data_IF_925351525147
#
_entry.id   IF_925351525147
#
_cell.length_a   1.000
_cell.length_b   1.000
_cell.length_c   1.000
_cell.angle_alpha   90.00
_cell.angle_beta   90.00
_cell.angle_gamma   90.00
#
_symmetry.space_group_name_H-M   'P 1'
#
loop_
_entity.id
_entity.type
_entity.pdbx_description
1 polymer ?
#
# COMPACT_ATOMS: atom_id res chain seq x y z
N UNK A 1 -23.17 37.15 -2.05
CA UNK A 1 -21.71 36.04 -2.77
C UNK A 1 -22.46 34.97 -1.95
N UNK A 2 -23.30 34.57 -0.73
CA UNK A 2 -22.60 32.61 -0.21
C UNK A 2 -23.69 32.14 -1.32
N UNK A 3 -24.92 32.85 -1.56
CA UNK A 3 -25.68 32.12 -2.49
C UNK A 3 -25.17 31.60 -4.02
N UNK A 4 -24.45 32.12 -3.91
CA UNK A 4 -23.75 31.82 -5.70
C UNK A 4 -23.01 30.77 -5.70
N UNK A 5 -22.05 30.60 -4.17
CA UNK A 5 -21.05 29.48 -4.09
C UNK A 5 -21.94 28.28 -3.79
N UNK A 6 -23.08 28.61 -2.83
CA UNK A 6 -23.64 27.15 -3.49
C UNK A 6 -24.45 26.58 -4.38
N UNK A 7 -25.27 27.14 -5.03
CA UNK A 7 -25.83 26.73 -6.54
C UNK A 7 -24.38 27.06 -7.53
N UNK A 8 -23.48 26.78 -7.33
CA UNK A 8 -21.81 26.15 -8.13
C UNK A 8 -21.82 25.37 -7.30
N UNK A 9 -21.38 24.89 -6.58
CA UNK A 9 -21.27 23.40 -5.35
C UNK A 9 -22.62 22.56 -5.93
N UNK A 10 -23.43 22.75 -5.95
CA UNK A 10 -24.69 21.68 -6.50
C UNK A 10 -24.59 21.65 -7.89
N UNK A 11 -24.47 22.68 -8.74
CA UNK A 11 -24.58 22.22 -10.37
C UNK A 11 -23.05 21.36 -10.30
N UNK A 12 -22.24 21.67 -10.03
CA UNK A 12 -20.80 21.08 -10.19
C UNK A 12 -21.01 19.50 -9.48
N UNK A 13 -21.63 19.18 -8.45
CA UNK A 13 -22.03 17.79 -7.90
C UNK A 13 -23.41 17.13 -8.94
N UNK A 14 -24.51 17.85 -10.02
CA UNK A 14 -25.26 17.30 -10.71
C UNK A 14 -24.67 17.07 -12.29
N UNK A 15 -23.20 17.80 -12.42
CA UNK A 15 -23.05 17.77 -13.77
C UNK A 15 -21.65 16.41 -13.45
N UNK A 16 -21.02 16.10 -12.30
CA UNK A 16 -19.99 15.36 -11.73
C UNK A 16 -21.30 14.07 -11.57
N UNK A 17 -22.48 13.81 -11.42
CA UNK A 17 -23.14 12.66 -11.41
C UNK A 17 -23.54 12.21 -12.73
N UNK A 18 -23.96 13.27 -13.51
CA UNK A 18 -24.31 12.88 -15.25
C UNK A 18 -23.38 12.69 -15.75
N UNK A 19 -21.87 12.67 -15.71
CA UNK A 19 -20.63 12.15 -16.21
C UNK A 19 -20.41 10.45 -16.10
N UNK A 20 -20.49 10.68 -15.03
CA UNK A 20 -20.56 9.21 -14.25
C UNK A 20 -21.69 8.26 -14.77
N UNK A 21 -22.94 8.83 -14.68
CA UNK A 21 -23.61 8.00 -15.51
C UNK A 21 -23.71 7.89 -17.14
N UNK A 22 -23.39 8.48 -17.73
CA UNK A 22 -22.57 8.77 -19.27
C UNK A 22 -21.48 7.74 -19.18
N UNK A 23 -20.87 8.17 -18.69
CA UNK A 23 -19.79 7.18 -18.59
C UNK A 23 -19.93 5.39 -18.87
N UNK A 24 -20.95 5.50 -17.38
CA UNK A 24 -20.73 4.37 -17.32
C UNK A 24 -22.19 3.45 -18.23
N UNK A 25 -23.17 4.24 -18.42
CA UNK A 25 -23.70 3.85 -19.82
C UNK A 25 -22.92 3.09 -21.00
N UNK A 26 -21.95 3.92 -21.28
CA UNK A 26 -21.04 3.53 -22.72
C UNK A 26 -20.25 2.08 -22.50
N UNK A 27 -19.44 2.57 -21.15
CA UNK A 27 -19.32 1.26 -20.47
C UNK A 27 -20.10 -0.05 -20.57
N UNK A 28 -20.95 0.01 -20.11
CA UNK A 28 -22.09 -1.01 -20.40
C UNK A 28 -22.16 -1.93 -21.92
N UNK A 29 -22.50 -1.24 -22.38
CA UNK A 29 -22.23 -1.29 -23.99
C UNK A 29 -21.18 -2.36 -24.37
N UNK A 30 -19.71 -1.69 -24.42
CA UNK A 30 -18.83 -2.96 -23.83
C UNK A 30 -18.34 -3.35 -23.11
N UNK A 31 -19.28 -3.58 -22.36
CA UNK A 31 -18.67 -4.95 -21.34
C UNK A 31 -19.99 -6.30 -21.50
N UNK A 32 -20.41 -6.14 -22.54
CA UNK A 32 -21.62 -6.77 -23.65
C UNK A 32 -20.86 -7.37 -24.20
N UNK A 33 -19.41 -7.30 -25.03
CA UNK A 33 -18.66 -7.72 -25.93
C UNK A 33 -17.44 -8.70 -24.61
N UNK A 34 -17.30 -9.07 -23.52
CA UNK A 34 -16.51 -9.55 -22.51
C UNK A 34 -15.31 -9.53 -22.54
N UNK A 35 -14.51 -7.94 -22.71
CA UNK A 35 -13.97 -7.64 -22.38
C UNK A 35 -13.62 -7.54 -20.58
N UNK A 36 -12.58 -8.26 -19.85
CA UNK A 36 -11.98 -7.96 -18.65
C UNK A 36 -11.82 -6.46 -18.24
N UNK A 37 -10.99 -6.12 -18.72
CA UNK A 37 -10.72 -4.98 -18.49
C UNK A 37 -11.62 -3.83 -18.50
N UNK A 38 -12.78 -3.85 -19.37
CA UNK A 38 -13.97 -2.80 -19.62
C UNK A 38 -15.10 -3.04 -17.99
N UNK A 39 -15.16 -4.10 -17.89
CA UNK A 39 -15.81 -4.60 -16.26
C UNK A 39 -15.23 -4.19 -15.22
N UNK A 40 -13.98 -4.05 -15.21
CA UNK A 40 -13.03 -3.84 -14.25
C UNK A 40 -13.02 -1.83 -14.10
N UNK A 41 -13.23 -0.87 -15.01
CA UNK A 41 -13.27 0.06 -15.39
C UNK A 41 -14.73 0.56 -14.56
N UNK A 42 -15.68 0.02 -15.04
CA UNK A 42 -17.25 0.30 -14.94
C UNK A 42 -17.29 -0.26 -13.41
N UNK A 43 -16.68 -0.99 -12.95
CA UNK A 43 -16.63 -1.32 -11.31
C UNK A 43 -15.83 -0.40 -10.73
N UNK A 44 -14.54 0.25 -10.53
CA UNK A 44 -14.12 1.31 -10.68
C UNK A 44 -14.93 2.87 -10.48
N UNK A 45 -15.80 3.03 -11.57
CA UNK A 45 -16.74 4.09 -11.60
C UNK A 45 -18.12 3.84 -10.88
N UNK A 46 -18.37 2.72 -10.29
CA UNK A 46 -19.31 2.75 -9.35
C UNK A 46 -19.41 2.80 -7.85
N UNK A 47 -18.29 2.22 -7.51
CA UNK A 47 -17.22 3.01 -6.49
C UNK A 47 -16.86 3.98 -6.25
N UNK A 48 -17.01 5.04 -7.16
CA UNK A 48 -16.58 6.91 -6.89
C UNK A 48 -15.57 6.85 -6.52
N UNK A 49 -14.62 6.08 -7.69
CA UNK A 49 -13.28 6.53 -7.75
C UNK A 49 -12.96 8.37 -7.72
N UNK A 50 -12.97 9.41 -6.91
CA UNK A 50 -12.92 10.58 -6.83
C UNK A 50 -12.12 11.48 -8.50
N UNK A 51 -11.24 10.86 -8.75
CA UNK A 51 -10.89 11.21 -10.37
C UNK A 51 -11.33 10.75 -11.63
N UNK A 52 -12.62 9.76 -11.49
CA UNK A 52 -13.12 9.33 -12.95
C UNK A 52 -13.98 10.44 -13.77
N UNK A 53 -14.49 11.01 -12.86
CA UNK A 53 -14.71 12.53 -13.19
C UNK A 53 -13.96 13.61 -13.95
N UNK A 54 -13.09 13.50 -13.36
CA UNK A 54 -11.80 14.50 -13.40
C UNK A 54 -10.83 14.48 -14.89
N UNK A 55 -10.48 12.83 -14.62
CA UNK A 55 -10.00 12.07 -15.77
C UNK A 55 -10.67 12.23 -17.10
N UNK A 56 -11.84 12.48 -17.31
CA UNK A 56 -12.98 12.31 -18.33
C UNK A 56 -12.95 14.63 -18.40
N UNK A 57 -12.80 14.87 -17.40
CA UNK A 57 -12.12 16.84 -17.63
C UNK A 57 -11.13 16.94 -18.62
N UNK A 58 -9.95 15.92 -18.23
CA UNK A 58 -8.58 15.43 -18.49
C UNK A 58 -8.38 14.76 -20.07
N UNK A 59 -9.38 13.70 -20.29
CA UNK A 59 -9.29 13.17 -21.90
C UNK A 59 -10.08 13.70 -22.45
N UNK A 60 -10.92 15.23 -22.28
CA UNK A 60 -11.45 15.54 -23.03
C UNK A 60 -10.03 16.94 -23.92
N UNK A 61 -9.31 17.42 -22.83
CA UNK A 61 -7.89 17.72 -23.34
C UNK A 61 -7.22 16.88 -23.39
N UNK A 62 -7.41 16.83 -25.20
CA UNK A 62 -6.09 16.43 -25.73
C UNK A 62 -4.69 16.16 -25.87
N UNK A 63 -4.27 17.56 -25.35
CA UNK A 63 -3.17 17.30 -24.71
C UNK A 63 -2.68 16.25 -24.00
N UNK A 64 -2.54 15.22 -24.04
CA UNK A 64 -2.15 13.76 -23.28
C UNK A 64 -1.23 14.49 -22.22
N UNK A 65 -1.36 13.67 -20.98
CA UNK A 65 -0.11 14.23 -20.00
C UNK A 65 0.83 13.36 -20.40
N UNK A 66 1.44 14.14 -20.78
CA UNK A 66 3.45 14.27 -21.12
C UNK A 66 4.19 14.54 -19.85
N UNK A 67 4.19 13.84 -18.83
CA UNK A 67 4.73 13.91 -17.70
C UNK A 67 6.23 13.91 -17.88
N UNK A 68 6.69 14.71 -18.86
CA UNK A 68 8.48 14.85 -19.31
C UNK A 68 9.10 15.35 -17.87
N UNK A 69 9.64 14.48 -17.55
CA UNK A 69 10.47 15.02 -16.65
C UNK A 69 10.31 16.17 -15.17
N UNK A 70 10.37 15.04 -14.01
CA UNK A 70 10.32 15.09 -12.39
C UNK A 70 8.89 15.19 -12.51
N UNK A 71 8.39 14.06 -11.80
CA UNK A 71 7.05 14.20 -10.91
C UNK A 71 6.87 14.45 -9.63
N UNK A 72 8.00 15.44 -9.24
CA UNK A 72 7.94 16.15 -8.02
C UNK A 72 7.84 17.96 -8.40
N UNK A 73 7.33 18.25 -9.44
CA UNK A 73 7.19 19.40 -10.01
C UNK A 73 5.67 19.75 -9.77
N UNK A 74 4.45 18.65 -10.04
CA UNK A 74 3.53 19.07 -9.73
C UNK A 74 3.00 18.98 -8.13
N UNK A 75 1.64 19.70 -7.51
CA UNK A 75 1.75 19.99 -6.51
C UNK A 75 0.72 18.75 -6.35
N UNK A 76 0.62 18.70 -4.37
CA UNK A 76 0.01 17.26 -3.99
C UNK A 76 -1.31 16.41 -4.76
N UNK A 77 -2.07 17.57 -4.77
CA UNK A 77 -3.48 17.24 -5.58
C UNK A 77 -3.15 16.61 -7.20
N UNK A 78 -2.02 17.03 -7.81
CA UNK A 78 -1.57 16.78 -9.27
C UNK A 78 -0.81 15.05 -8.75
N UNK A 79 -0.14 15.16 -7.87
CA UNK A 79 0.51 13.71 -7.87
C UNK A 79 -0.29 12.82 -7.04
N UNK A 80 -1.93 13.19 -6.74
CA UNK A 80 -2.76 12.16 -6.02
C UNK A 80 -3.42 11.89 -7.68
N UNK A 81 -3.83 12.84 -8.22
CA UNK A 81 -4.35 12.54 -9.78
C UNK A 81 -3.66 11.29 -10.48
N UNK A 82 -2.34 12.01 -10.31
CA UNK A 82 -1.75 10.96 -11.66
C UNK A 82 -1.06 9.62 -11.25
N UNK A 83 -1.40 9.37 -9.54
CA UNK A 83 -1.34 8.06 -8.73
C UNK A 83 -2.56 6.93 -9.21
N UNK A 84 -3.89 7.90 -9.16
CA UNK A 84 -5.42 7.31 -9.61
C UNK A 84 -5.27 7.33 -11.25
N UNK A 85 -4.37 7.54 -12.03
CA UNK A 85 -4.12 7.26 -13.64
C UNK A 85 -3.61 6.19 -13.78
N UNK A 86 -2.29 5.89 -12.97
CA UNK A 86 -1.73 4.72 -13.35
C UNK A 86 -2.18 3.56 -12.68
N UNK A 87 -2.95 3.52 -11.31
CA UNK A 87 -3.96 2.85 -10.71
C UNK A 87 -4.94 1.99 -11.85
N UNK A 88 -5.71 3.03 -12.67
CA UNK A 88 -6.91 2.83 -13.34
C UNK A 88 -6.49 2.36 -14.52
N UNK A 89 -5.11 2.55 -15.31
CA UNK A 89 -4.42 2.23 -15.96
C UNK A 89 -3.60 0.46 -16.11
N UNK A 90 -3.71 -0.02 -14.94
CA UNK A 90 -2.86 -0.99 -14.75
C UNK A 90 -4.09 -2.52 -14.15
N UNK A 91 -5.22 -1.43 -13.28
CA UNK A 91 -6.54 -2.84 -13.06
C UNK A 91 -6.87 -3.06 -14.28
N UNK A 92 -7.23 -2.57 -15.61
CA UNK A 92 -7.62 -3.97 -16.36
C UNK A 92 -6.57 -5.34 -17.14
N UNK A 93 -5.33 -5.03 -16.42
CA UNK A 93 -4.37 -5.73 -16.69
C UNK A 93 -4.10 -7.12 -15.57
N UNK A 94 -4.74 -6.69 -13.95
CA UNK A 94 -4.71 -7.27 -12.79
C UNK A 94 -4.89 -8.65 -12.43
N UNK A 95 -6.43 -8.81 -13.54
CA UNK A 95 -7.29 -9.96 -13.53
C UNK A 95 -7.81 -9.81 -12.22
N UNK A 96 -7.87 -9.00 -11.31
CA UNK A 96 -8.83 -8.94 -10.31
C UNK A 96 -10.34 -7.94 -10.70
N UNK A 97 -11.35 -8.67 -10.02
CA UNK A 97 -12.81 -8.59 -10.86
C UNK A 97 -13.84 -8.63 -9.31
N UNK A 98 -13.16 -8.55 -8.63
CA UNK A 98 -14.31 -8.56 -6.72
C UNK A 98 -15.10 -7.30 -6.48
N UNK A 99 -15.76 -7.05 -5.67
CA UNK A 99 -16.28 -5.88 -5.65
C UNK A 99 -15.42 -5.85 -3.91
N UNK A 100 -14.61 -6.58 -3.38
CA UNK A 100 -14.05 -6.17 -1.93
C UNK A 100 -13.11 -5.77 -2.26
N UNK A 101 -12.31 -6.07 -3.95
CA UNK A 101 -11.33 -5.11 -4.34
C UNK A 101 -11.01 -4.00 -4.53
N UNK A 102 -12.45 -3.43 -5.11
CA UNK A 102 -12.43 -2.01 -5.85
C UNK A 102 -12.63 -1.37 -4.06
N UNK A 103 -13.24 -2.23 -2.75
CA UNK A 103 -13.49 -1.41 -2.09
C UNK A 103 -12.12 -1.39 -0.89
N UNK A 104 -10.99 -1.86 -0.59
CA UNK A 104 -10.28 -2.32 -0.49
C UNK A 104 -9.43 -0.74 -1.52
N UNK A 105 -9.08 -0.69 -2.81
CA UNK A 105 -8.64 0.08 -3.25
C UNK A 105 -8.82 1.23 -3.40
N UNK A 106 -10.26 1.31 -3.17
CA UNK A 106 -10.71 2.72 -2.78
C UNK A 106 -10.56 3.29 -1.55
N UNK A 107 -10.36 2.70 -0.08
CA UNK A 107 -10.07 2.87 1.15
C UNK A 107 -8.46 2.86 1.08
N UNK A 108 -7.65 2.30 0.43
CA UNK A 108 -6.12 2.83 0.35
C UNK A 108 -6.10 3.69 -0.65
N UNK A 109 -6.59 4.25 -1.25
CA UNK A 109 -6.54 5.46 -1.95
C UNK A 109 -6.24 6.52 -1.36
N UNK A 110 -7.98 6.58 -0.62
CA UNK A 110 -8.14 7.42 0.57
C UNK A 110 -6.85 8.02 1.95
N UNK A 111 -6.32 6.52 2.36
CA UNK A 111 -5.45 6.65 3.13
C UNK A 111 -4.31 7.14 2.63
N UNK A 112 -3.85 6.57 1.54
CA UNK A 112 -2.54 7.20 0.66
C UNK A 112 -2.74 9.22 0.67
N UNK A 113 -4.06 9.42 0.25
CA UNK A 113 -4.49 11.12 0.25
C UNK A 113 -4.27 11.52 1.52
N UNK A 114 -5.21 11.22 2.01
CA UNK A 114 -5.16 11.91 3.33
C UNK A 114 -3.40 11.81 4.19
N UNK A 115 -2.91 10.69 3.92
CA UNK A 115 -1.56 10.95 4.72
C UNK A 115 -0.49 11.43 3.39
N UNK A 116 -0.55 12.06 2.53
CA UNK A 116 -0.16 12.82 1.41
C UNK A 116 1.04 12.02 1.07
N UNK A 117 0.78 10.45 0.55
CA UNK A 117 1.51 9.99 0.40
C UNK A 117 1.71 9.29 -0.92
N UNK A 118 1.52 10.76 -1.98
CA UNK A 118 1.16 9.94 -3.70
C UNK A 118 2.61 10.32 -4.12
N UNK A 119 3.38 11.26 -3.73
CA UNK A 119 4.56 11.26 -4.00
C UNK A 119 5.52 10.15 -3.67
N UNK A 120 5.53 9.43 -2.98
CA UNK A 120 6.12 8.45 -2.22
C UNK A 120 6.01 6.92 -3.15
N UNK A 121 4.64 6.80 -3.80
CA UNK A 121 3.94 5.72 -4.26
C UNK A 121 5.03 5.78 -5.68
N UNK A 122 4.46 7.18 -6.60
CA UNK A 122 5.22 7.40 -7.56
C UNK A 122 6.86 7.50 -7.98
N UNK A 123 7.60 7.96 -6.74
CA UNK A 123 8.56 7.36 -6.67
C UNK A 123 9.33 5.71 -6.70
N UNK A 124 8.40 5.10 -5.53
CA UNK A 124 8.94 3.84 -6.13
C UNK A 124 8.00 3.06 -6.97
N UNK A 125 7.20 3.51 -7.75
CA UNK A 125 7.12 2.80 -8.95
C UNK A 125 7.58 3.51 -9.68
N UNK A 126 8.49 4.68 -10.47
CA UNK A 126 9.93 5.03 -10.99
C UNK A 126 10.80 4.25 -10.62
N UNK A 127 11.04 4.16 -9.36
CA UNK A 127 12.21 2.78 -9.10
C UNK A 127 12.31 1.69 -9.75
N UNK A 128 11.14 1.41 -9.30
CA UNK A 128 10.62 -0.11 -9.63
C UNK A 128 10.67 -0.32 -10.77
N UNK A 129 10.32 0.59 -12.02
CA UNK A 129 10.35 0.45 -12.83
C UNK A 129 11.93 0.65 -14.06
N UNK A 130 12.34 1.42 -13.22
CA UNK A 130 14.12 1.40 -13.48
C UNK A 130 14.57 -0.12 -13.25
N UNK A 131 14.29 -0.61 -12.20
CA UNK A 131 14.68 -2.04 -11.90
C UNK A 131 14.12 -2.83 -12.78
N UNK A 132 12.84 -3.01 -13.00
CA UNK A 132 12.60 -3.99 -13.88
C UNK A 132 13.22 -4.20 -15.56
N UNK A 133 13.57 -3.12 -15.61
CA UNK A 133 14.42 -2.89 -17.24
C UNK A 133 15.58 -3.40 -17.03
N UNK A 134 16.58 -3.55 -15.41
CA UNK A 134 17.76 -3.73 -15.28
C UNK A 134 17.94 -5.00 -14.98
N UNK A 135 16.60 -5.75 -14.57
CA UNK A 135 16.63 -7.07 -13.76
C UNK A 135 15.56 -8.35 -13.82
N UNK A 136 15.24 -9.13 -14.25
CA UNK A 136 14.57 -9.73 -13.80
C UNK A 136 13.78 -10.74 -12.58
N UNK A 137 14.91 -10.19 -11.85
CA UNK A 137 15.01 -10.70 -10.30
C UNK A 137 14.03 -9.83 -9.35
N UNK A 138 13.19 -10.05 -8.34
CA UNK A 138 12.51 -9.70 -7.49
C UNK A 138 13.78 -8.86 -6.53
N UNK A 139 13.51 -7.49 -6.90
CA UNK A 139 13.81 -6.62 -5.63
C UNK A 139 13.33 -5.50 -4.70
N UNK A 140 12.24 -5.70 -4.78
CA UNK A 140 11.25 -4.80 -3.61
C UNK A 140 11.27 -5.53 -2.34
N UNK A 141 11.85 -4.92 -1.05
CA UNK A 141 11.95 -5.40 0.34
C UNK A 141 10.69 -4.51 1.26
N UNK A 142 10.34 -4.23 2.02
CA UNK A 142 9.09 -3.76 2.78
C UNK A 142 7.68 -4.38 3.24
N UNK A 143 7.50 -3.04 3.72
CA UNK A 143 6.04 -3.40 4.01
C UNK A 143 5.00 -3.09 3.08
N UNK A 144 5.40 -2.14 2.14
CA UNK A 144 5.10 -1.73 1.12
C UNK A 144 4.16 -2.41 0.33
N UNK A 145 4.50 -3.60 0.39
CA UNK A 145 3.48 -5.21 -0.37
C UNK A 145 2.39 -5.23 0.80
N UNK A 146 1.87 -4.68 1.66
CA UNK A 146 0.56 -4.63 2.35
C UNK A 146 -0.34 -3.79 1.02
N UNK A 147 -0.09 -2.86 0.54
CA UNK A 147 -0.82 -2.15 -0.22
C UNK A 147 -1.05 -2.62 -1.88
N UNK A 148 -2.51 -2.97 -1.93
CA UNK A 148 -2.73 -3.48 -3.48
C UNK A 148 -2.49 -2.12 -4.28
N UNK A 149 -2.56 -1.46 -4.07
CA UNK A 149 -2.36 0.04 -4.98
C UNK A 149 -1.02 -0.31 -5.86
N UNK A 150 0.13 -0.63 -4.42
CA UNK A 150 1.52 -0.83 -4.81
C UNK A 150 1.64 -1.97 -5.55
N UNK A 151 0.75 -3.21 -5.47
CA UNK A 151 0.77 -3.67 -6.35
C UNK A 151 0.70 -3.93 -7.75
N UNK A 152 -0.91 -2.88 -7.28
CA UNK A 152 -1.49 -3.37 -8.91
C UNK A 152 -0.38 -2.31 -9.91
N UNK A 153 0.16 -1.06 -9.69
CA UNK A 153 1.19 -0.66 -10.03
C UNK A 153 2.62 -1.27 -10.32
N UNK A 154 2.74 -1.54 -10.06
CA UNK A 154 3.92 -2.55 -10.17
C UNK A 154 5.19 -2.41 -9.05
N UNK A 155 4.97 -1.12 -8.14
CA UNK A 155 5.70 -1.32 -6.79
C UNK A 155 6.53 -2.75 -6.21
N UNK A 156 6.06 -3.58 -6.04
CA UNK A 156 6.09 -4.64 -5.38
C UNK A 156 6.19 -6.27 -5.92
N UNK A 157 6.67 -6.25 -7.43
CA UNK A 157 6.98 -6.98 -8.40
C UNK A 157 5.75 -7.77 -8.61
N UNK A 158 5.89 -9.36 -9.07
CA UNK A 158 4.69 -10.01 -9.28
C UNK A 158 4.41 -11.18 -8.41
N UNK A 159 4.98 -10.99 -7.36
CA UNK A 159 5.04 -12.11 -6.50
C UNK A 159 4.68 -12.30 -4.98
N UNK A 160 4.53 -10.51 -5.06
CA UNK A 160 3.78 -10.06 -3.79
C UNK A 160 2.71 -9.43 -3.90
N UNK A 161 1.78 -10.55 -4.23
CA UNK A 161 0.46 -10.02 -4.27
C UNK A 161 -0.45 -9.59 -2.68
N UNK A 162 -0.58 -8.82 -2.12
CA UNK A 162 -1.32 -8.79 -0.96
C UNK A 162 -2.66 -9.56 -0.39
N UNK A 163 -3.42 -9.72 -1.74
CA UNK A 163 -4.79 -10.46 -1.68
C UNK A 163 -4.57 -12.14 -1.69
N UNK A 164 -3.28 -12.45 -2.08
CA UNK A 164 -3.30 -13.95 -1.93
C UNK A 164 -2.59 -13.87 -1.24
N UNK A 165 -1.51 -13.48 -0.30
CA UNK A 165 -0.75 -13.29 0.73
C UNK A 165 -1.74 -13.21 2.13
N UNK A 166 -3.21 -12.58 2.02
CA UNK A 166 -3.69 -11.95 2.82
C UNK A 166 -2.76 -11.06 3.80
N UNK A 167 -2.53 -9.71 3.25
CA UNK A 167 -1.73 -9.05 3.99
C UNK A 167 -3.05 -8.02 3.79
N UNK A 168 -2.55 -7.03 5.26
CA UNK A 168 -3.31 -6.47 5.77
C UNK A 168 -2.52 -4.55 5.38
N UNK A 169 -3.67 -3.73 5.01
CA UNK A 169 -2.83 -2.70 4.03
C UNK A 169 -2.77 -2.14 5.46
N UNK A 170 -3.25 -1.67 6.46
CA UNK A 170 -3.34 -0.96 7.72
C UNK A 170 -2.19 -1.02 8.38
N UNK A 171 -1.42 -2.67 8.67
CA UNK A 171 -0.41 -3.04 8.84
C UNK A 171 0.76 -2.17 8.35
N UNK A 172 0.96 -1.97 6.85
CA UNK A 172 1.90 -1.26 6.12
C UNK A 172 1.77 0.63 6.51
N UNK A 173 0.25 0.80 6.34
CA UNK A 173 -0.29 2.43 6.04
C UNK A 173 -1.18 2.78 7.00
N UNK A 174 -0.54 3.03 8.71
CA UNK A 174 -1.66 3.78 9.72
C UNK A 174 -1.95 4.55 9.24
N UNK A 175 -3.22 4.75 9.99
CA UNK A 175 -4.24 6.16 10.07
C UNK A 175 -3.38 7.56 10.95
N UNK A 176 -2.27 7.66 11.18
CA UNK A 176 -1.91 8.95 12.15
C UNK A 176 -0.47 9.21 11.77
N UNK A 177 0.23 8.56 10.97
CA UNK A 177 1.37 8.83 10.59
C UNK A 177 1.58 8.52 9.21
N UNK A 178 2.51 9.03 8.67
CA UNK A 178 2.88 8.29 7.52
C UNK A 178 4.12 7.02 8.30
N UNK A 179 4.22 6.12 7.52
CA UNK A 179 5.10 5.07 7.50
C UNK A 179 6.59 5.28 7.56
N UNK A 180 7.87 5.32 7.94
CA UNK A 180 8.90 5.64 8.17
C UNK A 180 9.59 4.68 6.41
N UNK A 181 10.19 5.04 5.91
CA UNK A 181 10.22 4.11 4.27
C UNK A 181 9.55 3.08 4.26
N UNK A 182 8.23 2.58 3.84
CA UNK A 182 7.44 1.25 3.68
C UNK A 182 7.68 0.92 2.10
N UNK A 183 8.71 1.75 1.34
CA UNK A 183 9.10 1.03 -0.02
C UNK A 183 10.89 1.11 0.59
N UNK A 184 11.39 -0.06 0.07
CA UNK A 184 12.69 -0.50 -0.02
C UNK A 184 12.93 -1.46 -1.01
N UNK A 185 14.51 -1.08 -1.30
CA UNK A 185 14.54 -1.92 -3.30
C UNK A 185 16.19 -2.62 -2.85
N UNK A 186 16.01 -3.72 -3.25
CA UNK A 186 17.86 -4.51 -3.05
C UNK A 186 17.86 -4.06 -4.54
N UNK A 187 19.20 -3.98 -4.56
CA UNK A 187 20.05 -3.10 -5.80
C UNK A 187 21.33 -4.20 -5.56
N UNK A 188 21.35 -5.13 -7.19
CA UNK A 188 22.49 -6.23 -6.88
C UNK A 188 23.60 -4.85 -7.45
N UNK A 189 24.88 -5.71 -6.91
CA UNK A 189 26.25 -5.17 -7.20
C UNK A 189 26.70 -4.97 -8.86
N UNK A 190 26.10 -5.76 -9.38
CA UNK A 190 26.01 -5.35 -11.07
C UNK A 190 25.10 -4.65 -11.97
N UNK A 191 24.08 -4.14 -11.20
CA UNK A 191 23.63 -2.98 -11.85
C UNK A 191 23.63 -1.99 -11.12
N UNK A 192 24.13 -2.02 -10.08
CA UNK A 192 24.17 -0.39 -9.33
C UNK A 192 24.39 1.06 -9.72
N UNK A 193 25.43 0.88 -10.63
CA UNK A 193 26.08 1.99 -11.84
C UNK A 193 25.03 2.16 -12.69
N UNK A 194 24.45 1.29 -13.70
CA UNK A 194 23.49 1.55 -14.76
C UNK A 194 22.17 2.60 -13.98
N UNK A 195 21.71 1.56 -12.50
CA UNK A 195 20.69 2.26 -12.03
C UNK A 195 20.90 3.76 -11.35
N UNK A 196 21.93 4.35 -10.62
CA UNK A 196 22.22 5.57 -10.73
C UNK A 196 22.09 6.27 -11.82
N UNK A 197 22.71 5.71 -12.68
CA UNK A 197 23.10 6.72 -14.02
C UNK A 197 21.18 7.02 -14.22
N UNK A 198 20.83 6.10 -14.87
CA UNK A 198 19.01 5.76 -14.94
C UNK A 198 17.99 6.84 -14.23
N UNK A 199 18.58 6.92 -12.81
CA UNK A 199 17.42 7.70 -11.74
C UNK A 199 18.38 9.17 -11.57
N UNK A 200 19.54 8.93 -11.70
CA UNK A 200 20.41 10.73 -12.08
C UNK A 200 19.57 11.48 -13.25
N UNK A 201 19.70 10.38 -14.02
CA UNK A 201 19.26 11.00 -15.56
C UNK A 201 17.41 11.77 -15.45
N UNK A 202 16.60 10.81 -14.38
CA UNK A 202 15.33 11.37 -14.07
C UNK A 202 14.94 12.40 -13.55
N UNK A 203 15.67 12.76 -12.52
CA UNK A 203 15.71 13.30 -11.61
C UNK A 203 16.95 14.50 -10.85
N UNK A 204 18.05 14.17 -11.83
CA UNK A 204 19.02 15.42 -11.73
C UNK A 204 19.43 15.68 -10.25
N UNK A 205 19.39 17.23 -10.45
CA UNK A 205 19.38 17.74 -8.79
C UNK A 205 18.72 17.75 -7.92
N UNK A 206 17.31 17.19 -8.33
CA UNK A 206 16.40 17.03 -7.19
C UNK A 206 16.89 16.02 -6.07
N UNK A 207 17.55 14.65 -6.47
CA UNK A 207 17.73 13.89 -6.12
C UNK A 207 19.02 13.82 -5.24
N UNK A 208 18.50 13.73 -3.91
CA UNK A 208 19.51 13.13 -2.96
C UNK A 208 20.37 11.80 -1.86
N UNK A 209 21.16 11.53 -1.82
CA UNK A 209 21.77 10.83 -1.40
C UNK A 209 21.93 10.88 0.69
N UNK A 210 21.62 9.96 1.26
CA UNK A 210 21.85 10.22 2.77
C UNK A 210 22.06 8.32 3.48
N UNK A 211 23.30 8.31 4.17
CA UNK A 211 23.58 7.19 4.68
C UNK A 211 23.47 7.34 6.22
N UNK A 212 22.02 6.59 6.48
CA UNK A 212 21.02 6.66 7.87
C UNK A 212 21.30 5.14 7.92
N UNK A 213 22.02 4.19 8.70
CA UNK A 213 21.51 2.76 8.46
C UNK A 213 21.37 2.19 7.32
N UNK A 214 21.67 2.74 6.15
CA UNK A 214 21.02 2.54 4.63
C UNK A 214 21.34 3.47 4.08
N UNK A 215 21.02 3.22 2.71
CA UNK A 215 21.69 4.02 1.43
C UNK A 215 19.81 4.94 1.31
N UNK A 216 19.87 5.75 1.80
CA UNK A 216 18.08 6.38 1.31
C UNK A 216 18.48 7.49 -0.08
N UNK A 217 17.63 7.15 -0.20
CA UNK A 217 17.27 7.81 -1.73
C UNK A 217 16.03 9.01 -1.90
N UNK A 218 16.37 10.30 -1.91
CA UNK A 218 14.88 11.34 -1.76
C UNK A 218 14.96 12.30 -3.00
N UNK A 219 14.22 12.17 -3.06
CA UNK A 219 13.40 13.17 -4.37
C UNK A 219 12.18 14.24 -3.76
N UNK A 220 12.50 15.41 -3.12
CA UNK A 220 11.43 16.47 -2.81
C UNK A 220 11.03 15.68 -1.44
N UNK A 221 9.75 15.29 -0.53
CA UNK A 221 9.36 15.19 0.24
C UNK A 221 9.31 13.65 0.25
N UNK A 222 9.39 13.31 -1.28
CA UNK A 222 9.42 11.61 -1.16
C UNK A 222 11.13 10.39 -0.58
N UNK A 223 10.98 9.56 -0.33
CA UNK A 223 12.07 8.74 0.56
C UNK A 223 12.30 7.45 -0.09
N UNK A 224 13.04 6.19 -0.63
CA UNK A 224 13.40 5.34 -0.60
C UNK A 224 14.31 4.64 0.23
N UNK A 225 14.29 3.47 0.77
CA UNK A 225 15.82 3.20 0.82
C UNK A 225 16.45 2.04 -0.08
N UNK A 226 17.50 1.90 -0.37
CA UNK A 226 18.70 1.19 -1.35
C UNK A 226 19.47 0.48 -0.79
N UNK A 227 18.83 -0.93 -0.32
CA UNK A 227 20.09 -2.02 -0.10
C UNK A 227 21.06 -2.76 -0.71
N UNK A 228 21.83 -2.21 -0.87
CA UNK A 228 23.20 -2.71 -1.58
C UNK A 228 24.23 -3.79 -0.97
N UNK A 229 23.35 -4.66 -0.14
CA UNK A 229 24.02 -5.37 0.69
C UNK A 229 23.06 -6.42 0.82
N UNK A 230 23.41 -7.80 0.49
CA UNK A 230 22.76 -9.12 1.17
C UNK A 230 22.46 -9.50 2.36
N UNK A 231 23.68 -9.03 3.38
CA UNK A 231 23.95 -9.80 4.89
C UNK A 231 23.40 -9.75 5.69
N UNK A 232 22.80 -7.97 5.88
CA UNK A 232 21.43 -7.86 6.62
C UNK A 232 20.59 -8.22 6.36
N UNK A 233 19.89 -8.57 5.05
CA UNK A 233 18.82 -9.51 4.48
C UNK A 233 18.43 -10.87 5.47
N UNK A 234 20.29 -11.44 4.86
CA UNK A 234 19.83 -13.05 5.36
C UNK A 234 20.12 -12.69 7.11
N UNK A 235 20.90 -11.78 7.48
CA UNK A 235 21.12 -12.07 9.15
C UNK A 235 19.71 -11.68 9.42
N UNK A 236 18.79 -10.23 9.24
CA UNK A 236 17.46 -10.64 9.35
C UNK A 236 16.27 -12.00 9.34
N UNK A 237 16.40 -12.11 8.17
CA UNK A 237 15.66 -13.69 7.75
C UNK A 237 15.86 -14.52 8.67
N UNK A 238 17.16 -15.07 8.90
CA UNK A 238 17.44 -16.05 10.23
C UNK A 238 16.86 -16.03 11.75
N UNK A 239 17.15 -14.92 11.66
CA UNK A 239 16.62 -14.65 13.21
C UNK A 239 14.92 -14.53 13.62
N UNK A 240 14.32 -14.36 12.13
CA UNK A 240 13.20 -14.84 12.02
C UNK A 240 12.43 -15.88 11.99
N UNK A 241 13.29 -16.94 11.11
CA UNK A 241 13.32 -18.50 11.44
C UNK A 241 13.32 -19.04 12.39
N UNK A 242 14.84 -18.51 13.30
CA UNK A 242 14.66 -19.34 14.24
C UNK A 242 13.75 -19.31 15.11
N UNK A 243 12.83 -17.39 15.40
CA UNK A 243 11.66 -17.18 15.59
C UNK A 243 10.46 -17.95 15.39
N UNK A 244 10.09 -18.67 14.05
CA UNK A 244 9.09 -18.90 13.40
C UNK A 244 9.13 -20.37 13.91
N UNK A 245 10.33 -21.09 14.31
CA UNK A 245 9.88 -22.60 14.66
C UNK A 245 9.52 -22.63 15.67
N UNK A 246 9.79 -21.76 17.06
CA UNK A 246 9.14 -21.78 18.46
C UNK A 246 8.28 -20.99 18.43
N UNK A 247 7.34 -20.94 17.89
CA UNK A 247 5.89 -19.80 18.15
C UNK A 247 4.47 -21.29 17.62
N UNK A 248 3.97 -21.47 18.58
CA UNK A 248 2.90 -22.80 18.45
C UNK A 248 1.47 -22.06 18.38
N UNK A 249 1.35 -21.25 18.27
CA UNK A 249 -0.44 -21.02 17.50
C UNK A 249 -0.05 -19.68 16.59
N UNK A 250 0.31 -18.35 16.42
CA UNK A 250 0.61 -18.16 15.46
C UNK A 250 1.66 -17.02 15.42
N UNK A 251 2.26 -16.71 13.97
CA UNK A 251 3.73 -16.10 14.10
C UNK A 251 3.63 -14.64 13.62
N UNK A 252 2.79 -14.20 12.86
CA UNK A 252 2.81 -13.41 12.28
C UNK A 252 1.94 -11.96 13.04
N UNK A 253 2.09 -11.04 13.39
CA UNK A 253 1.10 -9.78 13.78
C UNK A 253 -0.05 -9.76 13.09
N UNK A 254 -0.15 -9.51 11.55
CA UNK A 254 -1.54 -9.93 11.12
C UNK A 254 -1.94 -11.04 11.39
N UNK A 255 -1.52 -12.07 11.78
CA UNK A 255 -2.91 -13.18 12.52
C UNK A 255 -3.77 -12.77 13.80
N UNK A 256 -2.87 -11.89 14.47
CA UNK A 256 -3.30 -11.34 15.99
C UNK A 256 -4.27 -9.67 15.32
N UNK A 257 -4.03 -9.03 14.72
CA UNK A 257 -4.82 -8.38 14.28
C UNK A 257 -6.43 -9.14 13.63
N UNK A 258 -6.17 -10.24 12.78
CA UNK A 258 -7.14 -10.84 12.37
C UNK A 258 -8.28 -11.07 13.84
N UNK A 259 -7.15 -11.70 14.64
CA UNK A 259 -7.82 -12.38 16.04
C UNK A 259 -8.74 -11.18 16.24
N UNK A 260 -8.56 -10.09 16.64
CA UNK A 260 -8.99 -8.54 17.23
C UNK A 260 -10.15 -8.36 16.42
N UNK A 261 -9.56 -8.31 15.00
CA UNK A 261 -11.19 -8.21 13.76
C UNK A 261 -12.27 -9.32 14.41
N UNK A 262 -11.81 -10.39 14.16
CA UNK A 262 -13.00 -11.76 14.39
C UNK A 262 -13.42 -11.79 15.31
N UNK A 263 -12.79 -12.01 17.00
CA UNK A 263 -12.94 -12.26 17.81
C UNK A 263 -13.76 -10.36 18.89
N UNK A 264 -13.43 -9.52 18.27
CA UNK A 264 -13.66 -9.20 19.43
C UNK A 264 -14.83 -7.65 18.13
N UNK A 265 -14.40 -7.58 16.56
CA UNK A 265 -15.19 -6.78 15.77
C UNK A 265 -14.24 -5.10 16.07
N UNK A 266 -12.99 -4.95 15.97
CA UNK A 266 -11.86 -4.50 15.90
C UNK A 266 -12.14 -3.95 14.24
N UNK A 267 -11.68 -3.15 13.55
CA UNK A 267 -11.01 -2.95 12.19
C UNK A 267 -9.83 -2.91 12.28
N UNK A 268 -9.05 -2.93 11.38
CA UNK A 268 -7.85 -2.77 11.15
C UNK A 268 -6.72 -1.99 11.46
N UNK A 269 -7.02 -1.17 11.50
CA UNK A 269 -6.68 -0.15 11.93
C UNK A 269 -6.71 0.47 13.66
N UNK A 270 -7.77 -0.02 14.39
CA UNK A 270 -8.40 -0.35 16.13
C UNK A 270 -7.07 -1.31 16.56
N UNK A 271 -7.14 -2.05 15.21
CA UNK A 271 -6.15 -3.70 15.60
C UNK A 271 -4.51 -3.50 15.51
N UNK A 272 -4.09 -2.70 14.36
CA UNK A 272 -2.75 -2.11 14.39
C UNK A 272 -2.45 -1.37 15.97
N UNK A 273 -3.08 -0.15 16.18
CA UNK A 273 -3.26 0.85 16.88
C UNK A 273 -3.01 -0.12 18.46
N UNK A 274 -3.43 -1.16 18.31
CA UNK A 274 -3.39 -1.99 19.57
C UNK A 274 -2.30 -2.89 19.98
N UNK A 275 -2.02 -3.48 18.75
CA UNK A 275 -0.62 -3.89 18.83
C UNK A 275 0.52 -3.00 18.97
N UNK A 276 0.34 -2.08 18.60
CA UNK A 276 1.78 -1.06 18.32
C UNK A 276 2.39 -0.83 20.15
N UNK A 277 0.55 -0.57 20.99
CA UNK A 277 0.83 0.03 22.67
C UNK A 277 0.94 -1.52 23.06
N UNK A 278 0.80 -3.00 22.50
CA UNK A 278 1.15 -3.85 23.20
C UNK A 278 2.99 -3.55 22.98
N UNK A 279 3.58 -3.76 21.68
CA UNK A 279 4.96 -3.78 21.41
C UNK A 279 5.45 -2.56 22.14
N UNK A 280 4.82 -1.62 22.26
CA UNK A 280 5.62 -0.21 23.42
C UNK A 280 4.67 -0.35 24.65
N UNK A 281 4.70 -1.57 25.12
CA UNK A 281 4.38 -1.98 26.80
C UNK A 281 3.61 -0.95 27.06
N UNK A 282 2.74 0.10 26.73
CA UNK A 282 2.16 0.70 27.39
C UNK A 282 1.43 0.38 28.55
N UNK A 283 1.25 0.04 29.84
CA UNK A 283 0.72 -0.84 30.61
C UNK A 283 -1.15 -0.17 30.79
N UNK A 284 -0.45 1.53 31.10
CA UNK A 284 -2.29 1.50 31.33
C UNK A 284 -3.24 1.49 30.37
N UNK A 285 -3.28 1.85 29.00
CA UNK A 285 -3.07 1.71 27.75
C UNK A 285 -3.65 0.26 26.93
N UNK A 286 -2.69 -1.02 27.60
CA UNK A 286 -3.11 -1.93 27.41
C UNK A 286 -4.46 -2.35 28.51
N UNK A 287 -4.36 -2.08 29.55
CA UNK A 287 -5.32 -2.56 30.47
C UNK A 287 -6.55 -1.77 30.23
N UNK A 288 -7.07 -0.71 29.42
CA UNK A 288 -8.26 -0.03 28.88
C UNK A 288 -8.77 -1.20 28.04
N UNK A 289 -8.13 -1.55 27.17
CA UNK A 289 -7.91 -2.45 25.67
C UNK A 289 -8.64 -3.74 25.93
N UNK A 290 -7.81 -4.17 27.19
CA UNK A 290 -8.07 -5.58 27.70
C UNK A 290 -9.32 -5.65 27.91
N UNK A 291 -10.32 -4.30 28.91
CA UNK A 291 -11.58 -4.24 29.08
C UNK A 291 -12.31 -4.01 28.09
N UNK A 292 -12.06 -3.35 27.25
CA UNK A 292 -12.60 -3.15 26.07
C UNK A 292 -13.00 -4.47 25.45
N UNK A 293 -11.82 -4.91 24.79
CA UNK A 293 -11.95 -6.60 24.49
C UNK A 293 -13.10 -7.35 24.93
N UNK A 294 -12.94 -7.74 26.11
CA UNK A 294 -13.87 -8.25 27.00
C UNK A 294 -15.27 -8.09 26.96
N UNK A 295 -15.70 -6.76 26.55
CA UNK A 295 -16.42 -6.15 26.48
C UNK A 295 -17.25 -6.72 24.84
N UNK A 296 -16.46 -6.12 24.34
CA UNK A 296 -16.64 -6.86 22.62
C UNK A 296 -17.12 -8.15 22.57
N UNK A 297 -15.65 -8.92 22.81
CA UNK A 297 -16.08 -10.23 23.08
C UNK A 297 -16.70 -11.07 23.26
N UNK A 298 -18.09 -10.53 24.00
CA UNK A 298 -19.33 -10.57 24.65
C UNK A 298 -20.19 -12.26 24.23
N UNK A 299 -19.29 -12.50 23.02
CA UNK A 299 -19.97 -14.01 22.90
C UNK A 299 -19.43 -14.80 23.14
N UNK A 300 -17.94 -14.56 23.64
CA UNK A 300 -17.29 -15.64 24.59
C UNK A 300 -17.20 -15.35 25.90
N UNK A 301 -17.43 -16.56 26.50
CA UNK A 301 -17.16 -16.61 28.10
C UNK A 301 -16.47 -15.37 28.82
N UNK A 302 -16.46 -14.70 30.00
CA UNK A 302 -15.32 -13.99 30.45
C UNK A 302 -14.27 -14.13 30.77
N UNK A 303 -13.69 -15.54 31.15
CA UNK A 303 -12.69 -16.15 31.58
C UNK A 303 -12.26 -16.52 30.04
N UNK A 304 -12.64 -16.70 29.17
CA UNK A 304 -12.08 -17.40 27.54
C UNK A 304 -11.82 -15.90 27.23
N UNK A 305 -12.34 -15.19 27.06
CA UNK A 305 -12.19 -13.72 26.74
C UNK A 305 -11.05 -12.99 27.22
N UNK A 306 -11.15 -13.61 28.60
CA UNK A 306 -9.35 -12.74 29.56
C UNK A 306 -8.57 -13.41 28.97
N UNK A 307 -8.63 -14.70 28.86
CA UNK A 307 -7.27 -16.07 28.52
C UNK A 307 -6.88 -15.18 27.15
N UNK A 308 -7.74 -15.38 26.15
CA UNK A 308 -7.70 -15.08 24.69
C UNK A 308 -6.99 -13.71 24.82
N UNK A 309 -7.72 -12.31 25.25
CA UNK A 309 -6.45 -11.37 25.27
C UNK A 309 -4.89 -11.31 25.71
N UNK A 310 -5.06 -12.60 26.97
CA UNK A 310 -3.68 -12.40 27.81
C UNK A 310 -2.77 -13.16 26.35
N UNK A 311 -3.16 -14.15 26.03
CA UNK A 311 -2.45 -14.99 24.95
C UNK A 311 -2.09 -13.79 23.33
N UNK A 312 -2.84 -13.12 23.74
CA UNK A 312 -2.91 -12.25 22.14
C UNK A 312 -1.59 -11.17 22.77
N UNK A 313 -1.81 -10.96 24.12
CA UNK A 313 -0.14 -9.73 24.29
C UNK A 313 0.50 -10.86 24.81
N UNK A 314 0.97 -11.45 25.35
CA UNK A 314 2.36 -12.43 25.57
C UNK A 314 2.65 -12.99 23.75
N UNK A 315 1.95 -13.43 23.11
CA UNK A 315 2.20 -13.51 21.90
C UNK A 315 2.90 -12.86 20.75
N UNK A 316 2.35 -11.15 20.97
CA UNK A 316 2.14 -10.37 19.65
C UNK A 316 3.59 -9.43 20.22
N UNK A 317 4.34 -9.71 21.11
CA UNK A 317 5.53 -9.21 21.64
C UNK A 317 6.96 -10.07 20.78
N UNK A 318 6.17 -11.30 20.09
CA UNK A 318 7.38 -12.13 19.96
C UNK A 318 7.26 -12.61 18.18
N UNK A 319 5.96 -11.78 17.74
CA UNK A 319 5.52 -11.66 16.37
C UNK A 319 5.75 -11.14 15.21
N UNK A 320 6.12 -11.34 14.22
CA UNK A 320 7.02 -11.22 13.23
C UNK A 320 5.93 -10.66 12.48
N UNK A 321 6.19 -9.16 11.61
CA UNK A 321 5.43 -9.07 10.45
C UNK A 321 5.89 -9.05 9.20
N UNK A 322 4.46 -10.02 8.65
CA UNK A 322 4.28 -10.71 8.13
C UNK A 322 4.87 -10.62 6.03
N UNK A 323 4.21 -9.13 6.17
CA UNK A 323 4.71 -8.20 4.51
C UNK A 323 6.77 -8.38 4.88
N UNK A 324 7.46 -7.83 5.79
CA UNK A 324 8.40 -8.08 5.68
C UNK A 324 8.87 -9.22 5.60
N UNK A 325 8.54 -10.51 6.45
CA UNK A 325 9.18 -11.63 5.97
C UNK A 325 9.06 -12.04 4.40
N UNK A 326 7.88 -12.32 3.99
CA UNK A 326 7.56 -12.11 2.50
C UNK A 326 8.36 -11.76 2.03
N UNK A 327 8.73 -10.15 1.66
CA UNK A 327 9.62 -9.47 0.70
C UNK A 327 11.15 -9.77 1.34
N UNK A 328 11.42 -9.54 1.53
CA UNK A 328 12.96 -10.20 2.13
C UNK A 328 13.17 -11.71 1.49
N UNK A 329 12.35 -12.66 2.07
CA UNK A 329 12.37 -14.01 1.48
C UNK A 329 12.48 -13.92 -0.11
N UNK A 330 11.51 -13.27 -0.72
CA UNK A 330 11.72 -12.86 -1.87
C UNK A 330 12.71 -12.84 -2.89
N UNK A 331 13.41 -11.79 -2.58
CA UNK A 331 14.93 -11.02 -2.38
C UNK A 331 15.87 -12.27 -2.80
N UNK A 332 15.44 -13.18 -1.14
CA UNK A 332 16.63 -13.91 -0.77
C UNK A 332 16.78 -15.50 -2.14
N UNK A 333 15.50 -15.77 -1.92
CA UNK A 333 15.38 -17.03 -3.03
C UNK A 333 15.87 -16.46 -4.35
N UNK A 334 15.49 -15.45 -4.72
CA UNK A 334 16.27 -14.84 -6.08
C UNK A 334 17.96 -14.67 -5.87
N UNK A 335 18.09 -14.16 -4.88
CA UNK A 335 19.50 -13.94 -4.99
C UNK A 335 20.13 -15.63 -4.65
N UNK A 336 19.81 -16.20 -3.90
CA UNK A 336 20.53 -17.63 -3.61
C UNK A 336 19.60 -18.61 -4.23
N UNK A 337 19.51 -18.69 -5.70
CA UNK A 337 18.66 -19.74 -6.22
C UNK A 337 19.43 -20.91 -5.63
N UNK A 338 18.86 -22.25 -5.13
CA UNK A 338 18.91 -23.34 -4.95
C UNK A 338 19.07 -24.00 -3.26
#
# INVERSE_FOLDING_TARGET
MKCIKNNEAKVRRSADVYAIEKAIAELSVLIRQGKAGVVNIQRALRVSYPSAAKIYDLIIDTSGINIKKNIFEPDEKRQFIYLEQLLLDALPDSGYTSDEVYERLNAEMAAIEELGMAADFLFAHSVAGILRELTDYPCFVGIGCCSLVAYIIGITGTELDPIRHGLIFERGFGEDKKPENPFSFFVFEEIMSEFKERINKIYGDSLTYSRDGGSVLSAGDASITILDSIEPLQYAYAQLETSLCNSAIAVFQEDYMRLMHYAAGYDYTEADRIRRIIEKRKIKEILKYRKDFVRKARHLPYAESQRLFTEIQFNLNRACCKAYVLSVKTVLDAYFPF
#
